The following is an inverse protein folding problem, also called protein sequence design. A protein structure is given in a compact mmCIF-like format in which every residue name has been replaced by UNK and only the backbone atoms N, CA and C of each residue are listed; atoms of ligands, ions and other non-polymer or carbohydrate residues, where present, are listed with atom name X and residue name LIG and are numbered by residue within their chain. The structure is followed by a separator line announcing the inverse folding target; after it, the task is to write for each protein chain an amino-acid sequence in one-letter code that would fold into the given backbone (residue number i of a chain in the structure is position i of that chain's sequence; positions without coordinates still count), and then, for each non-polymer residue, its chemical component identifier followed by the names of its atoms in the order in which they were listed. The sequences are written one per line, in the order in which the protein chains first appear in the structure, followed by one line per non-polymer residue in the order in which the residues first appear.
data_IF_148532407130
#
_entry.id   IF_148532407130
#
_cell.length_a   1.000
_cell.length_b   1.000
_cell.length_c   1.000
_cell.angle_alpha   90.00
_cell.angle_beta   90.00
_cell.angle_gamma   90.00
#
_symmetry.space_group_name_H-M   'P 1'
#
loop_
_entity.id
_entity.type
_entity.pdbx_description
1 polymer ?
#
# COMPACT_ATOMS: atom_id res chain seq x y z
N UNK A 1 -0.50 -15.15 15.04
CA UNK A 1 -0.67 -14.60 13.72
C UNK A 1 0.71 -14.83 12.80
N UNK A 2 0.55 -15.87 11.80
CA UNK A 2 2.10 -16.26 11.03
C UNK A 2 1.58 -15.68 9.50
N UNK A 3 0.37 -15.15 9.33
CA UNK A 3 -0.03 -14.33 7.80
C UNK A 3 -0.46 -13.20 7.79
N UNK A 4 -0.43 -11.90 6.93
CA UNK A 4 -0.83 -10.69 7.28
C UNK A 4 -2.46 -11.24 6.49
N UNK A 5 -3.04 -11.91 5.86
CA UNK A 5 -4.05 -12.61 5.44
C UNK A 5 -5.37 -12.91 6.97
N UNK A 6 -4.88 -12.67 8.02
CA UNK A 6 -5.30 -13.47 9.31
C UNK A 6 -5.95 -11.70 9.56
N UNK A 7 -5.23 -11.00 9.20
CA UNK A 7 -6.06 -9.67 9.55
C UNK A 7 -7.16 -9.77 9.02
N UNK A 8 -7.08 -9.44 7.33
CA UNK A 8 -8.70 -9.56 6.44
C UNK A 8 -9.49 -10.57 6.82
N UNK A 9 -9.00 -11.77 7.53
CA UNK A 9 -10.03 -12.43 8.14
C UNK A 9 -10.96 -12.71 8.57
N UNK A 10 -10.37 -11.61 9.98
CA UNK A 10 -10.52 -10.99 10.86
C UNK A 10 -11.63 -10.43 11.26
N UNK A 11 -11.43 -8.98 10.26
CA UNK A 11 -12.01 -8.29 10.24
C UNK A 11 -13.50 -8.16 9.38
N UNK A 12 -13.25 -9.34 8.16
CA UNK A 12 -14.30 -9.08 7.46
C UNK A 12 -15.33 -9.58 7.87
N UNK A 13 -15.77 -10.76 8.79
CA UNK A 13 -16.78 -10.78 9.72
C UNK A 13 -17.63 -9.50 10.28
N UNK A 14 -16.42 -8.59 10.39
CA UNK A 14 -17.29 -7.36 11.21
C UNK A 14 -17.35 -6.40 10.36
N UNK A 15 -17.07 -6.28 9.19
CA UNK A 15 -17.05 -5.05 8.27
C UNK A 15 -16.95 -5.10 7.07
N UNK A 16 -17.67 -6.59 6.72
CA UNK A 16 -17.81 -6.77 5.05
C UNK A 16 -18.40 -6.16 4.51
N UNK A 17 -19.80 -5.35 4.86
CA UNK A 17 -20.23 -4.66 3.72
C UNK A 17 -19.61 -3.29 3.50
N UNK A 18 -18.94 -3.30 4.27
CA UNK A 18 -18.07 -1.79 4.32
C UNK A 18 -16.83 -2.01 3.48
N UNK A 19 -17.28 -0.41 2.51
CA UNK A 19 -15.85 -0.35 1.95
C UNK A 19 -14.19 -0.33 2.04
N UNK A 20 -13.14 -1.09 2.03
CA UNK A 20 -12.03 -1.18 2.24
C UNK A 20 -11.41 -0.03 1.10
N UNK A 21 -11.44 -0.19 0.02
CA UNK A 21 -10.74 0.52 -0.95
C UNK A 21 -11.62 1.06 -2.01
N UNK A 22 -11.06 2.24 -2.38
CA UNK A 22 -12.39 2.66 -3.52
C UNK A 22 -11.39 4.18 -4.49
N UNK A 23 -11.58 3.95 -5.56
CA UNK A 23 -10.98 4.97 -6.45
C UNK A 23 -12.30 6.09 -7.45
N UNK A 24 -11.93 6.60 -8.21
CA UNK A 24 -12.84 7.46 -8.45
C UNK A 24 -13.86 6.80 -9.25
N UNK A 25 -13.80 5.52 -10.04
CA UNK A 25 -14.63 4.38 -11.14
C UNK A 25 -15.27 3.04 -9.89
N UNK A 26 -13.99 3.07 -9.05
CA UNK A 26 -14.69 1.51 -8.34
C UNK A 26 -14.38 1.65 -6.83
N UNK A 27 -15.64 0.34 -6.09
CA UNK A 27 -15.18 0.80 -4.84
C UNK A 27 -15.53 -1.02 -4.11
N UNK A 28 -14.19 -1.49 -3.28
CA UNK A 28 -13.94 -2.65 -2.93
C UNK A 28 -14.64 -2.80 -1.34
N UNK A 29 -15.43 -3.80 -1.38
CA UNK A 29 -16.29 -3.83 -0.10
C UNK A 29 -14.96 -5.25 0.77
N UNK A 30 -15.01 -5.14 2.01
CA UNK A 30 -14.24 -6.16 2.84
C UNK A 30 -14.30 -7.70 2.24
N UNK A 31 -15.70 -8.02 1.88
CA UNK A 31 -16.37 -9.00 1.89
C UNK A 31 -15.50 -9.26 0.32
N UNK A 32 -16.17 -8.26 -0.60
CA UNK A 32 -15.97 -8.50 -2.25
C UNK A 32 -13.76 -8.16 -2.28
N UNK A 33 -13.71 -8.09 -1.49
CA UNK A 33 -11.65 -8.00 -1.78
C UNK A 33 -11.07 -9.34 -0.95
N UNK A 34 -12.10 -9.80 0.17
CA UNK A 34 -11.36 -11.32 0.00
C UNK A 34 -12.25 -12.34 -0.48
N UNK A 35 -13.15 -12.21 -1.72
CA UNK A 35 -13.89 -13.16 -2.48
C UNK A 35 -12.54 -13.11 -3.33
N UNK A 36 -12.50 -12.16 -4.03
CA UNK A 36 -11.55 -11.86 -5.26
C UNK A 36 -10.15 -12.35 -4.92
N UNK A 37 -9.64 -12.08 -3.85
CA UNK A 37 -8.45 -12.24 -3.15
C UNK A 37 -8.41 -14.33 -3.46
N UNK A 38 -9.51 -14.52 -3.19
CA UNK A 38 -9.65 -16.50 -2.47
C UNK A 38 -9.82 -16.81 -3.81
N UNK A 39 -10.78 -16.54 -5.03
CA UNK A 39 -10.64 -16.79 -6.01
C UNK A 39 -9.93 -16.85 -7.19
N UNK A 40 -8.64 -15.86 -7.02
CA UNK A 40 -7.72 -15.45 -7.54
C UNK A 40 -6.47 -16.18 -6.89
N UNK A 41 -6.24 -16.48 -5.59
CA UNK A 41 -5.69 -17.39 -5.00
C UNK A 41 -5.57 -18.83 -5.74
N UNK A 42 -7.02 -19.12 -5.51
CA UNK A 42 -7.06 -20.51 -5.98
C UNK A 42 -6.66 -21.07 -7.64
N UNK A 43 -6.92 -19.82 -8.26
CA UNK A 43 -6.59 -19.81 -9.76
C UNK A 43 -4.98 -20.01 -9.90
N UNK A 44 -4.13 -19.22 -9.26
CA UNK A 44 -2.91 -19.28 -9.52
C UNK A 44 -2.35 -20.69 -8.55
N UNK A 45 -2.63 -20.94 -7.42
CA UNK A 45 -2.21 -22.57 -6.66
C UNK A 45 -2.43 -23.51 -7.56
N UNK A 46 -3.87 -23.60 -8.27
CA UNK A 46 -4.05 -25.10 -8.85
C UNK A 46 -3.27 -24.46 -10.79
N UNK A 47 -2.38 -23.72 -10.71
CA UNK A 47 -1.22 -24.29 -11.91
C UNK A 47 -0.23 -24.33 -10.89
N UNK A 48 0.01 -24.52 -9.98
CA UNK A 48 1.22 -24.84 -9.13
C UNK A 48 2.24 -24.36 -9.19
N UNK A 49 2.04 -23.19 -8.70
CA UNK A 49 2.60 -21.83 -8.19
C UNK A 49 2.99 -22.00 -6.76
N UNK A 50 3.72 -21.74 -5.99
CA UNK A 50 4.21 -21.93 -4.56
C UNK A 50 5.55 -21.45 -4.40
N UNK A 51 5.58 -20.37 -3.52
CA UNK A 51 6.57 -19.73 -2.81
C UNK A 51 7.63 -19.11 -4.42
N UNK A 52 6.80 -18.16 -4.98
CA UNK A 52 7.41 -17.82 -6.33
C UNK A 52 7.01 -16.84 -6.25
N UNK A 53 7.52 -15.94 -7.08
CA UNK A 53 7.06 -14.29 -7.38
C UNK A 53 5.91 -14.39 -8.64
N UNK A 54 4.75 -13.63 -8.23
CA UNK A 54 4.12 -13.32 -9.29
C UNK A 54 3.78 -11.71 -9.56
N UNK A 55 4.04 -11.55 -10.92
CA UNK A 55 4.38 -10.03 -10.85
C UNK A 55 2.96 -9.48 -11.55
N UNK A 56 2.84 -8.23 -10.81
CA UNK A 56 1.36 -7.78 -10.82
C UNK A 56 1.75 -6.32 -11.51
N UNK A 57 1.47 -6.55 -12.71
CA UNK A 57 1.36 -5.30 -13.39
C UNK A 57 0.46 -4.56 -14.11
N UNK A 58 -0.51 -4.18 -13.69
CA UNK A 58 -1.47 -3.58 -13.17
C UNK A 58 -1.85 -2.20 -12.89
N UNK A 59 -2.81 -1.06 -13.45
CA UNK A 59 -2.92 0.52 -12.95
C UNK A 59 -2.92 0.35 -11.21
N UNK A 60 -3.12 1.53 -10.39
CA UNK A 60 -3.33 1.72 -9.03
C UNK A 60 -4.76 1.32 -9.47
N UNK A 61 -5.70 0.48 -8.63
CA UNK A 61 -6.84 0.62 -8.61
C UNK A 61 -7.18 -0.58 -7.39
N UNK A 62 -8.07 -0.47 -6.76
CA UNK A 62 -8.53 -1.54 -5.71
C UNK A 62 -8.44 -3.14 -6.39
N UNK A 63 -8.76 -2.95 -7.25
CA UNK A 63 -8.64 -4.71 -7.73
C UNK A 63 -6.99 -4.69 -7.97
N UNK A 64 -6.13 -4.07 -8.50
CA UNK A 64 -4.81 -4.23 -7.91
C UNK A 64 -4.10 -4.85 -6.47
N UNK A 65 -5.08 -4.13 -5.53
CA UNK A 65 -4.81 -4.66 -4.31
C UNK A 65 -5.04 -5.77 -3.96
N UNK A 66 -6.48 -6.65 -4.65
CA UNK A 66 -7.27 -7.65 -4.98
C UNK A 66 -6.68 -8.82 -5.29
N UNK A 67 -5.65 -8.53 -6.11
CA UNK A 67 -4.60 -9.07 -6.80
C UNK A 67 -3.45 -9.84 -6.00
N UNK A 68 -2.89 -8.43 -5.10
CA UNK A 68 -1.34 -8.73 -4.36
C UNK A 68 -1.89 -9.60 -3.14
N UNK A 69 -3.27 -9.64 -2.76
CA UNK A 69 -3.86 -10.86 -1.80
C UNK A 69 -4.32 -11.85 -2.26
N UNK A 70 -4.74 -12.02 -3.79
CA UNK A 70 -4.50 -13.58 -4.60
C UNK A 70 -3.29 -14.37 -4.57
N UNK A 71 -2.22 -13.55 -4.81
CA UNK A 71 -1.20 -14.04 -4.63
C UNK A 71 -0.57 -14.22 -3.42
N UNK A 72 -0.60 -13.52 -2.18
CA UNK A 72 -0.78 -14.38 -1.19
C UNK A 72 -1.34 -15.22 -0.54
N UNK A 73 -2.63 -15.78 -1.49
CA UNK A 73 -3.26 -16.73 -0.98
C UNK A 73 -2.96 -17.96 -1.59
N UNK A 74 -2.32 -17.63 -2.76
CA UNK A 74 -1.56 -19.32 -3.22
C UNK A 74 -0.04 -19.43 -2.64
N UNK A 75 -0.10 -18.61 -1.64
CA UNK A 75 1.56 -18.67 -0.89
C UNK A 75 2.20 -18.26 -2.00
N UNK A 76 2.43 -17.41 -2.84
CA UNK A 76 2.95 -17.09 -3.70
C UNK A 76 3.84 -15.33 -2.92
N UNK A 77 4.94 -14.76 -3.31
CA UNK A 77 4.82 -13.15 -3.46
C UNK A 77 4.74 -12.39 -4.17
N UNK A 78 3.77 -11.08 -4.20
CA UNK A 78 3.46 -10.56 -5.33
C UNK A 78 4.78 -9.84 -5.26
N UNK A 79 5.17 -8.85 -6.74
CA UNK A 79 5.91 -7.83 -7.38
C UNK A 79 5.15 -7.06 -7.73
N UNK A 80 4.64 -6.00 -7.51
CA UNK A 80 3.96 -4.94 -8.13
C UNK A 80 4.76 -4.01 -9.50
N UNK A 81 4.47 -3.99 -10.03
CA UNK A 81 5.09 -3.09 -11.78
C UNK A 81 4.04 -2.20 -12.05
N UNK A 82 4.13 -1.13 -12.75
CA UNK A 82 3.57 -0.14 -13.25
C UNK A 82 3.89 0.68 -14.47
N UNK A 83 2.50 0.89 -14.99
CA UNK A 83 3.00 1.07 -16.54
C UNK A 83 3.42 2.73 -16.90
N UNK A 84 3.58 3.22 -15.59
CA UNK A 84 4.46 4.50 -15.44
C UNK A 84 5.66 4.69 -15.64
N UNK A 85 6.37 3.32 -15.11
CA UNK A 85 7.58 3.34 -15.01
C UNK A 85 8.21 3.27 -16.13
N UNK A 86 9.76 3.41 -16.45
CA UNK A 86 10.46 3.54 -17.67
C UNK A 86 10.25 2.36 -18.31
N UNK A 87 10.14 1.94 -19.35
CA UNK A 87 10.09 0.57 -20.30
C UNK A 87 11.32 -0.14 -20.07
N UNK A 88 12.67 0.62 -20.14
CA UNK A 88 13.59 -0.63 -19.98
C UNK A 88 13.88 -0.97 -18.44
N UNK A 89 13.09 0.03 -17.40
CA UNK A 89 13.29 -0.52 -16.57
C UNK A 89 12.58 -1.33 -15.59
N UNK A 90 11.18 -1.46 -16.36
CA UNK A 90 10.53 -2.89 -16.58
C UNK A 90 10.76 -4.19 -17.09
N UNK A 91 11.71 -3.98 -18.49
CA UNK A 91 12.29 -4.97 -19.35
C UNK A 91 13.47 -5.57 -18.34
N UNK A 92 13.97 -4.43 -17.59
CA UNK A 92 15.19 -5.20 -16.72
C UNK A 92 14.45 -5.75 -15.31
N UNK A 93 13.67 -5.53 -14.72
CA UNK A 93 13.11 -6.15 -13.87
C UNK A 93 12.32 -7.81 -14.10
N UNK A 94 11.42 -7.59 -15.05
CA UNK A 94 11.40 -9.02 -15.61
C UNK A 94 12.03 -9.91 -16.38
N UNK A 95 12.92 -9.31 -16.67
CA UNK A 95 14.26 -10.52 -17.33
C UNK A 95 14.86 -11.08 -16.30
N UNK A 96 15.02 -10.40 -15.06
CA UNK A 96 15.76 -10.67 -13.93
C UNK A 96 14.60 -11.43 -12.78
N UNK A 97 13.78 -11.31 -13.03
CA UNK A 97 12.39 -12.23 -12.45
C UNK A 97 12.10 -13.54 -12.82
N UNK A 98 11.74 -12.83 -14.34
CA UNK A 98 11.96 -14.28 -15.22
C UNK A 98 10.21 -15.50 -14.83
N UNK A 99 9.19 -14.35 -14.38
CA UNK A 99 7.79 -14.79 -13.42
C UNK A 99 7.23 -15.93 -14.18
N UNK A 100 6.96 -16.76 -13.61
CA UNK A 100 5.94 -17.58 -14.23
C UNK A 100 4.38 -17.28 -14.91
N UNK A 101 3.82 -16.62 -13.99
CA UNK A 101 2.99 -15.52 -13.86
C UNK A 101 2.95 -13.89 -14.28
N UNK A 102 2.55 -13.38 -15.02
CA UNK A 102 2.16 -11.79 -14.81
C UNK A 102 0.74 -11.50 -14.63
N UNK A 103 0.42 -10.83 -13.82
CA UNK A 103 -1.14 -10.78 -13.54
C UNK A 103 -0.78 -9.05 -14.21
N UNK A 104 -2.18 -9.32 -15.48
CA UNK A 104 -2.62 -7.34 -16.40
C UNK A 104 -3.51 -7.11 -15.82
N UNK A 105 -4.25 -6.14 -15.88
CA UNK A 105 -5.22 -5.45 -16.02
C UNK A 105 -5.88 -5.19 -17.90
N UNK A 106 -6.87 -4.99 -18.68
CA UNK A 106 -6.71 -3.93 -19.84
C UNK A 106 -5.88 -3.08 -20.53
N UNK A 107 -5.73 -2.22 -19.29
CA UNK A 107 -4.75 -1.15 -19.91
C UNK A 107 -3.33 -1.87 -19.87
N UNK A 108 -2.81 -2.74 -19.08
CA UNK A 108 -1.30 -2.68 -19.49
C UNK A 108 -1.30 -4.27 -19.90
N UNK A 109 -2.37 -4.96 -20.54
CA UNK A 109 -2.30 -6.49 -20.97
C UNK A 109 -1.32 -6.16 -22.20
N UNK A 110 -1.45 -5.01 -23.82
CA UNK A 110 -0.61 -5.30 -24.77
C UNK A 110 0.90 -4.88 -23.73
N UNK A 111 1.48 -4.30 -23.24
CA UNK A 111 2.43 -4.09 -22.79
C UNK A 111 3.35 -4.91 -21.68
N UNK A 112 2.18 -5.94 -20.89
CA UNK A 112 2.56 -7.09 -20.56
C UNK A 112 2.88 -8.26 -21.29
N UNK A 113 2.30 -8.70 -22.14
CA UNK A 113 2.69 -9.61 -23.28
C UNK A 113 3.74 -9.26 -23.98
N UNK A 114 3.88 -8.56 -24.39
CA UNK A 114 5.47 -7.92 -25.03
C UNK A 114 6.52 -8.34 -24.31
N UNK A 115 6.59 -7.47 -22.89
CA UNK A 115 7.81 -7.45 -21.96
C UNK A 115 7.78 -9.01 -21.03
N UNK A 116 6.99 -9.74 -20.80
CA UNK A 116 6.19 -11.16 -19.87
C UNK A 116 7.02 -12.36 -20.79
N UNK A 117 8.05 -13.06 -20.20
CA UNK A 117 7.72 -14.20 -20.69
C UNK A 117 6.22 -14.72 -21.87
N UNK A 118 6.85 -15.97 -22.50
CA UNK A 118 5.84 -16.03 -23.62
C UNK A 118 4.60 -17.32 -22.60
N UNK A 119 3.46 -16.94 -22.80
CA UNK A 119 2.20 -17.73 -21.58
C UNK A 119 2.23 -17.16 -20.74
N UNK A 120 3.20 -16.50 -19.97
CA UNK A 120 2.65 -16.22 -18.73
C UNK A 120 1.59 -15.02 -18.16
N UNK A 121 1.31 -14.76 -19.09
CA UNK A 121 0.70 -13.02 -18.84
C UNK A 121 -1.10 -13.55 -18.36
N UNK A 122 -1.46 -13.22 -17.40
CA UNK A 122 -2.85 -13.63 -17.62
C UNK A 122 -3.59 -11.98 -17.08
N UNK A 123 -4.79 -11.92 -17.70
CA UNK A 123 -5.75 -11.00 -17.25
C UNK A 123 -6.69 -11.43 -15.97
N UNK A 124 -6.42 -10.14 -15.01
CA UNK A 124 -7.23 -9.93 -13.88
C UNK A 124 -8.61 -10.22 -14.14
N UNK A 125 -9.08 -10.23 -14.79
CA UNK A 125 -10.98 -10.56 -14.72
C UNK A 125 -10.75 -12.06 -15.38
N UNK A 126 -9.96 -13.13 -15.91
CA UNK A 126 -9.76 -13.97 -15.81
C UNK A 126 -9.65 -14.63 -14.06
N UNK A 127 -8.17 -14.36 -14.14
CA UNK A 127 -7.73 -14.60 -12.23
C UNK A 127 -8.86 -14.73 -11.33
N UNK A 128 -10.16 -13.55 -11.19
CA UNK A 128 -11.03 -13.08 -10.50
C UNK A 128 -12.65 -14.17 -10.39
N UNK A 129 -12.41 -14.65 -11.52
CA UNK A 129 -13.76 -15.33 -12.66
C UNK A 129 -13.17 -16.51 -11.72
N UNK A 130 -11.85 -17.23 -11.53
CA UNK A 130 -11.95 -18.34 -10.83
C UNK A 130 -12.91 -18.74 -9.89
N UNK A 131 -13.18 -20.14 -9.54
CA UNK A 131 -14.04 -20.78 -8.72
C UNK A 131 -12.89 -20.73 -7.81
N UNK A 132 -13.59 -20.75 -6.35
CA UNK A 132 -12.55 -20.44 -4.82
C UNK A 132 -12.21 -21.97 -4.85
N UNK A 133 -11.07 -22.35 -4.16
CA UNK A 133 -10.91 -23.75 -3.80
C UNK A 133 -10.40 -23.58 -2.64
N UNK A 134 -11.05 -23.74 -1.35
CA UNK A 134 -10.85 -23.45 -0.19
C UNK A 134 -10.27 -24.36 0.78
N UNK A 135 -10.65 -25.99 0.07
CA UNK A 135 -9.19 -26.97 0.65
C UNK A 135 -7.89 -27.05 0.45
N UNK A 136 -7.71 -26.09 -0.94
CA UNK A 136 -6.22 -26.03 -1.61
C UNK A 136 -5.76 -25.00 -1.14
N UNK A 137 -6.76 -23.66 -0.72
CA UNK A 137 -6.07 -22.59 -0.09
C UNK A 137 -5.56 -23.00 1.49
N UNK A 138 -6.45 -24.02 2.33
CA UNK A 138 -6.39 -24.27 3.83
C UNK A 138 -5.51 -24.77 3.58
N UNK A 139 -4.72 -25.91 2.83
CA UNK A 139 -3.47 -26.55 2.54
C UNK A 139 -2.34 -25.35 2.60
N UNK A 140 -2.30 -24.61 1.67
CA UNK A 140 -1.45 -23.84 1.53
C UNK A 140 -1.19 -23.07 2.73
N UNK A 141 -2.16 -22.26 3.41
CA UNK A 141 -1.95 -21.88 4.89
C UNK A 141 -1.35 -22.63 6.00
N UNK A 142 -2.01 -24.06 6.22
CA UNK A 142 -1.31 -25.09 7.25
C UNK A 142 0.25 -24.83 7.24
N UNK A 143 0.39 -25.20 5.59
CA UNK A 143 1.84 -25.04 5.74
C UNK A 143 3.03 -23.52 5.56
N UNK A 144 2.13 -22.62 5.25
CA UNK A 144 2.56 -21.13 5.30
C UNK A 144 3.09 -21.03 6.77
N UNK A 145 4.56 -20.49 6.84
CA UNK A 145 5.33 -19.28 8.37
C UNK A 145 5.42 -18.17 7.92
N UNK A 146 5.69 -17.37 8.95
CA UNK A 146 5.72 -16.03 9.13
C UNK A 146 6.59 -15.47 8.32
N UNK A 147 7.66 -16.08 8.48
CA UNK A 147 9.10 -15.92 7.20
C UNK A 147 8.95 -16.04 5.82
N UNK A 148 7.65 -16.36 5.40
CA UNK A 148 7.41 -16.47 3.99
C UNK A 148 7.45 -14.96 3.41
N UNK A 149 7.52 -15.20 2.02
CA UNK A 149 8.10 -13.83 1.16
C UNK A 149 6.38 -13.74 1.19
N UNK A 150 6.28 -12.33 1.26
CA UNK A 150 4.42 -11.69 0.92
C UNK A 150 4.86 -10.67 -0.28
N UNK A 151 5.89 -10.11 -0.41
CA UNK A 151 6.23 -9.11 -1.69
C UNK A 151 7.64 -8.73 -2.12
N UNK A 152 7.98 -8.55 -3.03
CA UNK A 152 8.85 -7.86 -3.96
C UNK A 152 9.42 -7.01 -4.13
N UNK A 153 9.65 -5.63 -3.87
CA UNK A 153 9.90 -4.26 -4.16
C UNK A 153 11.29 -4.14 -4.59
N UNK A 154 11.24 -3.45 -6.07
CA UNK A 154 12.52 -2.93 -6.61
C UNK A 154 12.78 -1.60 -6.82
N UNK A 155 13.88 -1.32 -6.42
CA UNK A 155 14.51 -0.10 -5.88
C UNK A 155 15.34 0.30 -6.88
N UNK A 156 15.60 1.53 -6.89
CA UNK A 156 16.82 1.66 -8.18
C UNK A 156 18.14 1.73 -7.53
N UNK A 157 18.58 0.68 -7.48
CA UNK A 157 20.41 0.70 -6.85
C UNK A 157 21.23 1.38 -7.29
N UNK A 158 22.11 1.74 -6.65
CA UNK A 158 23.14 2.62 -6.82
C UNK A 158 24.08 2.80 -8.08
N UNK A 159 23.91 1.29 -8.35
CA UNK A 159 24.33 0.53 -9.55
C UNK A 159 23.41 0.32 -11.03
N UNK A 160 22.50 1.56 -10.63
CA UNK A 160 21.45 1.77 -12.01
C UNK A 160 21.11 0.26 -12.41
N UNK A 161 21.08 -1.07 -11.59
CA UNK A 161 20.27 -2.13 -11.83
C UNK A 161 19.33 -2.05 -10.55
N UNK A 162 17.96 -2.69 -11.43
CA UNK A 162 16.81 -2.64 -10.17
C UNK A 162 17.32 -3.84 -9.03
N UNK A 163 17.35 -3.55 -7.94
CA UNK A 163 17.35 -4.50 -6.70
C UNK A 163 15.97 -4.73 -5.66
N UNK A 164 15.40 -6.20 -5.77
CA UNK A 164 14.55 -6.77 -5.33
C UNK A 164 14.62 -6.99 -4.31
N UNK A 165 13.58 -5.95 -3.23
CA UNK A 165 13.61 -6.28 -1.77
C UNK A 165 12.83 -6.71 -1.31
N UNK A 166 12.61 -8.13 -0.53
CA UNK A 166 11.64 -8.60 -0.41
C UNK A 166 11.48 -8.56 1.39
N UNK A 167 10.54 -8.60 1.61
CA UNK A 167 9.41 -8.28 2.75
C UNK A 167 8.68 -9.65 2.99
N UNK A 168 8.39 -10.06 4.49
CA UNK A 168 7.76 -11.27 4.51
C UNK A 168 6.56 -11.15 5.44
N UNK A 169 5.76 -11.95 5.79
CA UNK A 169 4.56 -11.65 6.71
C UNK A 169 5.13 -11.34 8.14
N UNK A 170 5.59 -11.79 8.89
CA UNK A 170 6.28 -11.25 10.16
C UNK A 170 6.65 -9.33 9.95
N UNK A 171 7.36 -9.06 8.90
CA UNK A 171 7.83 -7.92 9.05
C UNK A 171 6.25 -7.05 8.84
N UNK A 172 5.31 -7.11 8.26
CA UNK A 172 4.34 -6.54 7.83
C UNK A 172 3.36 -6.80 9.24
N UNK A 173 3.46 -8.02 10.12
CA UNK A 173 2.75 -8.17 10.87
C UNK A 173 3.00 -7.24 12.11
N UNK A 174 4.39 -7.53 12.25
CA UNK A 174 4.98 -6.40 13.23
C UNK A 174 4.59 -4.85 12.69
N UNK A 175 5.09 -4.65 11.44
CA UNK A 175 4.68 -3.05 11.08
C UNK A 175 3.22 -2.67 11.57
N UNK A 176 2.73 -3.42 11.23
CA UNK A 176 1.20 -2.87 11.53
C UNK A 176 0.65 -2.68 12.78
N UNK A 177 0.95 -3.87 13.60
CA UNK A 177 0.68 -3.57 15.19
C UNK A 177 2.12 -2.40 15.86
N UNK A 178 2.97 -2.30 15.34
CA UNK A 178 3.40 -0.99 15.91
C UNK A 178 3.12 0.48 15.10
N UNK A 179 2.98 0.24 14.45
CA UNK A 179 2.06 1.53 13.15
C UNK A 179 0.79 1.77 13.63
N UNK A 180 -0.22 1.09 13.51
CA UNK A 180 -1.76 1.35 13.79
C UNK A 180 -1.99 2.23 15.21
N UNK A 181 -1.58 1.55 16.11
CA UNK A 181 -1.58 2.53 17.96
C UNK A 181 -1.17 3.78 17.91
N UNK A 182 0.20 4.40 16.63
CA UNK A 182 0.70 5.18 16.71
C UNK A 182 -0.21 6.18 16.30
N UNK A 183 -0.89 5.56 15.01
CA UNK A 183 -1.11 7.32 14.13
C UNK A 183 -3.04 6.92 14.63
N UNK A 184 -3.57 6.15 15.77
CA UNK A 184 -4.77 6.08 16.14
C UNK A 184 -5.43 5.49 15.06
N UNK A 185 -5.14 4.39 14.07
CA UNK A 185 -5.90 4.15 12.99
C UNK A 185 -6.67 3.17 13.66
N UNK A 186 -8.37 3.31 13.40
CA UNK A 186 -9.38 2.43 13.63
C UNK A 186 -10.43 2.43 12.73
N UNK A 187 -11.34 1.94 12.77
CA UNK A 187 -12.37 1.23 11.77
C UNK A 187 -13.44 2.87 11.70
N UNK A 188 -13.28 3.71 12.10
CA UNK A 188 -12.97 5.54 11.57
C UNK A 188 -12.48 6.12 10.46
N UNK A 189 -11.52 5.38 10.98
CA UNK A 189 -10.01 6.07 9.93
C UNK A 189 -10.09 6.17 8.39
N UNK A 190 -10.27 6.86 7.68
CA UNK A 190 -10.72 7.37 6.40
C UNK A 190 -9.28 7.72 5.54
N UNK A 191 -8.72 7.13 4.45
CA UNK A 191 -7.28 7.47 4.07
C UNK A 191 -7.13 7.77 2.81
N UNK A 192 -6.84 8.96 2.11
CA UNK A 192 -6.57 8.99 0.91
C UNK A 192 -4.78 8.80 0.23
N UNK A 193 -5.04 7.36 -0.01
CA UNK A 193 -3.73 6.72 -0.18
C UNK A 193 -3.32 7.55 -1.49
N UNK A 194 -1.77 8.23 -1.52
CA UNK A 194 -1.61 8.72 -2.68
C UNK A 194 -0.42 8.57 -2.83
N UNK A 195 0.74 7.14 -2.66
CA UNK A 195 1.44 6.43 -2.77
C UNK A 195 1.62 5.76 -3.60
N UNK A 196 1.95 5.39 -4.66
CA UNK A 196 1.81 4.08 -5.81
C UNK A 196 2.07 3.17 -5.03
N UNK A 197 1.83 2.13 -6.01
CA UNK A 197 1.37 0.67 -5.30
C UNK A 197 2.27 0.16 -5.30
N UNK A 198 3.41 0.43 -6.31
CA UNK A 198 4.55 -0.34 -6.13
C UNK A 198 5.76 0.19 -5.57
N UNK A 199 5.29 0.98 -4.60
CA UNK A 199 6.31 1.16 -3.32
C UNK A 199 5.80 1.10 -1.92
N UNK A 200 7.01 0.65 -1.59
CA UNK A 200 6.51 -0.20 0.20
C UNK A 200 5.80 0.33 1.10
N UNK A 201 5.72 1.87 1.13
CA UNK A 201 5.45 3.13 1.34
C UNK A 201 3.60 3.02 2.11
N UNK A 202 3.42 2.56 0.44
CA UNK A 202 1.86 2.02 0.54
C UNK A 202 1.12 1.17 1.31
N UNK A 203 1.86 0.24 2.14
CA UNK A 203 1.82 -0.52 3.47
C UNK A 203 1.26 -0.25 4.24
N UNK A 204 1.27 1.00 4.42
CA UNK A 204 0.99 1.83 6.04
C UNK A 204 -0.78 1.88 5.68
N UNK A 205 -1.17 2.23 4.77
CA UNK A 205 -2.93 2.75 4.51
C UNK A 205 -3.23 0.84 4.45
N UNK A 206 -2.82 -0.13 3.28
CA UNK A 206 -2.85 -1.32 3.04
C UNK A 206 -3.52 -2.21 4.62
N UNK A 207 -1.95 -1.72 5.31
CA UNK A 207 -2.03 -2.59 6.79
C UNK A 207 -3.00 -2.18 7.64
N UNK A 208 -3.73 -0.99 7.69
CA UNK A 208 -4.36 -0.29 8.40
C UNK A 208 -5.72 -0.52 7.87
N UNK A 209 -6.16 -0.49 6.57
CA UNK A 209 -7.59 -1.21 6.44
C UNK A 209 -7.55 -2.27 6.59
N UNK A 210 -6.94 -3.35 6.44
CA UNK A 210 -7.04 -4.84 6.65
C UNK A 210 -6.89 -5.73 8.10
N UNK A 211 -6.57 -4.45 8.76
CA UNK A 211 -6.22 -4.47 10.29
C UNK A 211 -7.05 -3.88 11.49
N UNK A 212 -7.96 -3.24 10.97
CA UNK A 212 -8.81 -2.79 11.96
C UNK A 212 -9.77 -1.56 11.40
N UNK A 213 -10.36 -2.29 9.47
CA UNK A 213 -11.56 -2.29 8.99
C UNK A 213 -11.63 -0.95 8.73
N UNK A 214 -10.54 0.21 8.64
CA UNK A 214 -10.49 1.29 7.63
C UNK A 214 -10.87 1.46 6.55
N UNK A 215 -10.99 2.33 5.95
CA UNK A 215 -11.10 2.59 4.40
C UNK A 215 -9.74 3.41 3.93
N UNK A 216 -9.63 2.62 2.42
CA UNK A 216 -8.72 4.03 2.00
C UNK A 216 -9.24 3.91 0.76
N UNK A 217 -9.23 5.54 0.33
CA UNK A 217 -9.71 6.17 -1.30
C UNK A 217 -8.12 5.97 -2.17
N UNK A 218 -7.83 5.69 -3.41
CA UNK A 218 -6.75 5.66 -4.10
C UNK A 218 -6.72 6.93 -4.67
N UNK A 219 -5.85 7.69 -4.35
CA UNK A 219 -5.83 9.32 -4.82
C UNK A 219 -5.15 9.37 -6.36
N UNK A 220 -5.44 9.13 -7.40
CA UNK A 220 -5.20 9.77 -8.76
C UNK A 220 -3.93 11.03 -8.45
N UNK A 221 -2.79 10.50 -9.12
CA UNK A 221 -1.82 11.49 -9.09
C UNK A 221 -1.56 12.80 -9.64
N UNK A 222 -2.41 13.01 -10.37
CA UNK A 222 -2.87 14.03 -10.95
C UNK A 222 -3.83 15.06 -10.48
N UNK A 223 -4.27 14.82 -9.14
CA UNK A 223 -4.52 15.88 -8.48
C UNK A 223 -3.49 16.76 -7.84
N UNK A 224 -2.15 16.26 -7.86
CA UNK A 224 -1.03 17.31 -7.26
C UNK A 224 -0.64 18.08 -8.63
N UNK A 225 -1.12 17.80 -9.49
CA UNK A 225 -0.79 19.20 -10.69
C UNK A 225 -1.82 20.51 -10.31
N UNK A 226 -2.52 20.18 -9.52
CA UNK A 226 -3.61 21.47 -8.92
C UNK A 226 -3.79 20.61 -7.17
N UNK A 227 -2.78 21.43 -6.25
CA UNK A 227 -3.08 21.24 -4.94
C UNK A 227 -4.39 21.19 -4.22
N UNK A 228 -4.98 22.64 -4.67
CA UNK A 228 -6.56 22.54 -4.30
C UNK A 228 -7.49 21.48 -4.42
N UNK A 229 -7.35 21.08 -5.92
CA UNK A 229 -7.93 19.53 -6.15
C UNK A 229 -7.65 18.47 -5.27
N UNK A 230 -6.66 18.17 -4.59
CA UNK A 230 -6.03 17.35 -3.42
C UNK A 230 -7.19 17.69 -2.61
N UNK A 231 -7.13 18.86 -1.87
CA UNK A 231 -8.07 19.52 -0.49
C UNK A 231 -9.11 19.41 -1.08
N UNK A 232 -9.96 19.58 -2.34
CA UNK A 232 -11.18 19.21 -2.59
C UNK A 232 -11.33 17.66 -2.26
N UNK A 233 -10.64 16.55 -2.99
CA UNK A 233 -10.77 15.52 -2.67
C UNK A 233 -10.80 14.89 -1.28
N UNK A 234 -9.74 14.99 -0.57
CA UNK A 234 -10.18 15.09 1.20
C UNK A 234 -11.07 15.44 1.65
N UNK A 235 -11.86 16.55 1.26
CA UNK A 235 -12.97 16.95 1.59
C UNK A 235 -14.21 16.41 1.19
N UNK A 236 -14.17 15.33 0.47
CA UNK A 236 -15.54 14.99 -0.60
C UNK A 236 -14.97 13.75 0.09
N UNK A 237 -14.60 13.01 0.26
CA UNK A 237 -14.65 11.61 0.87
C UNK A 237 -13.73 11.80 2.01
N UNK A 238 -14.15 12.64 2.78
CA UNK A 238 -14.07 13.06 4.34
C UNK A 238 -12.80 12.17 4.97
N UNK A 239 -11.80 12.37 4.26
CA UNK A 239 -10.76 11.97 5.05
C UNK A 239 -10.06 12.61 5.54
N UNK A 240 -9.60 11.90 7.03
CA UNK A 240 -9.24 12.25 8.51
C UNK A 240 -7.87 12.14 8.63
N UNK A 241 -7.28 10.64 7.84
CA UNK A 241 -5.86 10.19 8.09
C UNK A 241 -5.24 10.33 6.60
N UNK A 242 -4.06 11.34 6.94
CA UNK A 242 -2.84 11.17 5.80
C UNK A 242 -1.84 10.06 6.24
N UNK A 243 -0.99 9.71 5.47
CA UNK A 243 -0.02 8.97 5.22
C UNK A 243 1.05 8.92 4.57
N UNK A 244 1.63 10.48 3.74
CA UNK A 244 1.87 10.91 2.76
C UNK A 244 3.16 11.00 2.79
N UNK A 245 4.38 10.76 1.70
CA UNK A 245 5.76 11.13 1.78
C UNK A 245 5.62 12.58 1.88
N UNK A 246 6.20 13.21 2.71
CA UNK A 246 6.73 14.89 2.81
C UNK A 246 7.05 15.79 1.65
N UNK A 247 7.42 15.20 0.90
CA UNK A 247 7.61 16.02 -0.58
C UNK A 247 5.99 16.00 -1.36
N UNK A 248 5.27 15.12 -1.17
CA UNK A 248 3.35 15.35 -1.87
C UNK A 248 2.95 16.80 -0.49
N UNK A 249 2.93 16.40 0.79
CA UNK A 249 2.69 17.16 1.50
C UNK A 249 3.14 18.71 1.53
N UNK A 250 4.27 18.75 1.10
CA UNK A 250 5.36 20.25 1.37
C UNK A 250 4.82 20.88 -0.13
N UNK A 251 3.92 19.89 -1.39
CA UNK A 251 3.77 20.53 -3.01
C UNK A 251 1.98 21.17 -2.33
N UNK A 252 1.11 20.45 -1.52
CA UNK A 252 0.41 20.89 -0.83
C UNK A 252 -0.20 22.13 -0.52
N UNK A 253 1.20 21.87 1.02
CA UNK A 253 1.65 23.72 1.98
C UNK A 253 2.09 24.58 1.11
N UNK A 254 3.23 24.16 0.47
CA UNK A 254 4.32 25.33 0.00
C UNK A 254 3.03 26.02 -1.42
N UNK A 255 2.11 25.53 -1.81
CA UNK A 255 1.58 26.29 -2.96
C UNK A 255 -0.25 26.80 -2.18
N UNK A 256 -0.35 27.28 -1.08
CA UNK A 256 -1.33 27.12 -0.45
C UNK A 256 -2.59 26.69 -0.05
N UNK A 257 -2.87 26.03 -0.81
CA UNK A 257 -3.86 24.69 -0.90
C UNK A 257 -4.50 24.72 0.11
N UNK A 258 -3.82 24.66 1.52
CA UNK A 258 -4.12 24.22 3.09
C UNK A 258 -4.71 25.61 3.28
N UNK A 259 -4.21 26.84 2.62
CA UNK A 259 -5.13 28.04 3.55
C UNK A 259 -6.01 28.72 2.06
N UNK A 260 -6.17 28.32 1.27
CA UNK A 260 -7.14 28.58 0.35
C UNK A 260 -8.34 27.37 0.69
N UNK A 261 -8.08 26.44 0.88
CA UNK A 261 -9.26 25.72 1.32
C UNK A 261 -8.61 24.76 2.35
N UNK A 262 -9.27 24.75 3.78
CA UNK A 262 -9.23 24.20 5.00
C UNK A 262 -10.06 22.52 4.79
N UNK A 263 -8.82 21.50 5.07
CA UNK A 263 -8.83 20.19 5.08
C UNK A 263 -10.03 19.94 6.35
N UNK A 264 -11.29 19.95 6.21
CA UNK A 264 -12.60 19.68 7.23
C UNK A 264 -12.62 18.77 8.04
N UNK A 265 -11.78 17.35 7.40
CA UNK A 265 -12.24 16.08 8.36
C UNK A 265 -10.80 15.59 9.17
N UNK A 266 -9.51 16.68 8.64
CA UNK A 266 -8.35 15.56 8.83
C UNK A 266 -8.02 16.36 9.81
N UNK A 267 -7.88 15.28 11.22
CA UNK A 267 -7.20 15.16 12.18
C UNK A 267 -5.53 14.41 12.40
N UNK A 268 -5.31 13.65 11.70
CA UNK A 268 -3.83 12.97 11.59
C UNK A 268 -3.52 12.78 10.52
N UNK A 269 -1.95 13.42 10.86
CA UNK A 269 -0.74 13.62 9.31
C UNK A 269 0.29 12.55 9.33
N UNK A 270 0.34 11.36 8.75
CA UNK A 270 1.36 11.06 8.99
C UNK A 270 2.92 10.67 8.16
N UNK A 271 3.81 11.23 8.25
CA UNK A 271 4.62 11.49 6.89
C UNK A 271 6.02 10.76 7.04
N UNK A 272 6.84 10.36 6.33
CA UNK A 272 8.27 9.30 6.66
C UNK A 272 9.31 9.93 5.55
N UNK A 273 10.12 8.80 5.56
CA UNK A 273 11.33 8.93 4.74
C UNK A 273 11.86 9.88 4.33
N UNK A 274 11.67 11.47 4.54
CA UNK A 274 12.08 12.91 4.32
C UNK A 274 12.16 13.53 5.51
N UNK A 275 13.40 14.48 5.66
CA UNK A 275 12.98 15.41 6.80
C UNK A 275 11.93 16.53 5.64
N UNK A 276 10.71 16.83 6.85
CA UNK A 276 9.60 17.80 6.69
C UNK A 276 10.49 19.41 7.16
N UNK A 277 10.57 20.25 5.96
CA UNK A 277 10.47 21.38 6.16
C UNK A 277 9.44 22.34 7.65
N UNK A 278 10.29 22.50 9.09
CA UNK A 278 9.57 22.99 9.95
C UNK A 278 8.68 24.24 9.55
N UNK A 279 9.32 25.04 8.74
CA UNK A 279 8.22 26.13 8.37
C UNK A 279 7.01 25.89 7.75
N UNK A 280 6.58 24.85 6.78
CA UNK A 280 5.53 24.52 6.20
C UNK A 280 4.71 23.62 7.69
N UNK A 281 5.03 23.05 8.38
CA UNK A 281 3.96 22.60 9.34
C UNK A 281 3.07 23.62 9.62
N UNK A 282 2.60 24.71 9.53
CA UNK A 282 1.47 25.45 9.48
C UNK A 282 0.65 25.08 9.21
N UNK A 283 -0.46 23.92 9.40
CA UNK A 283 -1.67 23.61 8.42
C UNK A 283 -2.60 24.14 9.49
N UNK A 284 -3.64 24.97 9.36
CA UNK A 284 -4.55 25.21 9.87
C UNK A 284 -5.46 24.25 10.24
N UNK A 285 -5.77 24.81 11.91
CA UNK A 285 -6.47 23.55 12.80
C UNK A 285 -5.38 22.25 13.22
N UNK A 286 -4.77 22.76 14.30
CA UNK A 286 -4.61 21.58 15.38
C UNK A 286 -4.20 20.06 15.06
N UNK A 287 -3.10 19.71 14.96
CA UNK A 287 -2.66 18.71 14.67
C UNK A 287 -1.33 18.05 15.40
N UNK A 288 -1.69 17.32 15.94
CA UNK A 288 -0.38 16.68 16.93
C UNK A 288 1.04 15.78 16.04
N UNK A 289 2.31 16.33 15.98
CA UNK A 289 2.65 15.07 15.95
C UNK A 289 3.64 14.24 16.16
N UNK A 290 3.69 13.03 16.10
CA UNK A 290 4.68 11.90 17.03
C UNK A 290 5.74 11.32 15.99
N UNK A 291 7.43 11.72 15.98
CA UNK A 291 8.10 10.46 14.79
C UNK A 291 7.84 9.29 15.05
N UNK A 292 8.00 8.45 14.21
CA UNK A 292 8.15 7.28 14.05
C UNK A 292 9.36 6.79 13.86
N UNK A 293 10.56 5.96 14.17
CA UNK A 293 11.72 5.29 13.83
C UNK A 293 11.23 3.91 13.38
N UNK A 294 11.52 3.79 11.95
CA UNK A 294 11.59 2.43 11.30
C UNK A 294 12.69 1.86 11.73
N UNK A 295 12.94 0.54 12.07
CA UNK A 295 14.09 -0.16 12.45
C UNK A 295 14.80 -0.44 11.11
N UNK A 296 15.47 0.39 10.77
CA UNK A 296 16.51 -0.02 9.41
C UNK A 296 16.74 1.15 8.77
N UNK A 297 15.76 2.60 8.39
CA UNK A 297 16.28 3.54 7.94
C UNK A 297 15.82 5.15 8.48
N UNK A 298 16.36 5.80 7.96
CA UNK A 298 16.07 7.50 8.70
C UNK A 298 14.95 7.75 8.46
N UNK A 299 13.67 7.37 8.60
CA UNK A 299 12.24 7.44 8.32
C UNK A 299 11.76 7.75 9.80
N UNK A 300 11.57 9.33 9.50
CA UNK A 300 10.39 10.10 10.89
C UNK A 300 9.07 9.89 10.40
N UNK A 301 8.63 9.18 11.23
CA UNK A 301 6.97 8.98 10.63
C UNK A 301 6.56 10.47 12.46
N UNK A 302 5.46 11.65 11.94
CA UNK A 302 4.78 11.81 12.62
C UNK A 302 3.55 12.22 12.29
N UNK A 303 3.19 12.33 13.75
CA UNK A 303 1.26 12.01 13.39
C UNK A 303 0.85 12.82 13.92
N UNK A 304 -0.13 14.07 14.05
CA UNK A 304 -0.63 15.05 14.18
C UNK A 304 -2.41 15.43 14.79
N UNK A 305 -2.44 14.99 16.23
CA UNK A 305 -3.91 15.08 17.22
C UNK A 305 -4.14 16.34 17.00
N UNK A 306 -5.43 16.82 16.77
CA UNK A 306 -6.41 17.94 17.23
C UNK A 306 -6.39 18.08 18.49
N UNK A 307 -5.73 19.43 19.01
CA UNK A 307 -5.34 20.15 20.36
C UNK A 307 -4.62 21.17 20.84
N UNK A 308 -4.71 21.95 21.51
CA UNK A 308 -3.56 23.14 21.93
C UNK A 308 -2.57 22.47 22.70
N UNK A 309 -1.41 22.24 21.87
CA UNK A 309 -0.37 21.37 22.48
C UNK A 309 1.40 21.60 21.84
N UNK A 310 1.45 22.40 23.41
CA UNK A 310 2.75 23.06 22.73
C UNK A 310 4.18 22.18 22.25
N UNK A 311 4.77 22.59 21.48
CA UNK A 311 5.69 21.84 20.59
C UNK A 311 7.57 21.61 21.60
N UNK A 312 7.60 20.04 21.80
CA UNK A 312 8.94 19.87 22.00
C UNK A 312 9.47 18.89 21.64
N UNK A 313 10.43 19.42 20.64
CA UNK A 313 11.47 18.81 20.11
C UNK A 313 12.28 18.28 21.19
N UNK A 314 12.27 16.57 20.90
CA UNK A 314 13.50 15.86 21.33
C UNK A 314 14.65 15.22 20.63
N UNK A 315 15.21 16.17 20.20
CA UNK A 315 16.85 15.58 19.37
C UNK A 315 17.72 14.31 20.97
N UNK A 316 17.62 13.33 20.00
CA UNK A 316 18.25 12.55 20.79
C UNK A 316 19.82 13.39 20.46
N UNK A 317 21.35 13.31 21.77
CA UNK A 317 21.79 13.42 21.21
C UNK A 317 23.07 12.08 20.18
N UNK A 318 23.76 12.41 19.60
CA UNK A 318 24.57 11.72 18.81
C UNK A 318 25.13 11.00 19.37
N UNK A 319 25.76 9.65 19.89
CA UNK A 319 26.45 8.94 20.88
C UNK A 319 27.81 9.56 20.07
N UNK A 320 28.73 10.23 20.63
CA UNK A 320 30.09 10.19 19.79
C UNK A 320 30.54 8.87 20.11
N UNK A 321 30.57 7.98 19.25
CA UNK A 321 32.08 6.86 19.30
C UNK A 321 33.29 7.67 19.32
N UNK A 322 33.61 7.29 20.53
CA UNK A 322 35.33 7.58 20.66
C UNK A 322 35.96 6.11 19.77
#
# INVERSE_FOLDING_TARGET
MKNILEFLEKTVPQFGDKTAFADAGDALSFARLWHLARCGGSYIAERGLSREPVAVFMKKSPETIAAFFAVMYAGCCYVPLDASMPLYRLQMILSRLSPRMVVCDDETAELAVQLAPKGSVINARELFSARENAQLLNNIRAASIDTDPAYIVFTSGSTGVPKGVTGCHRALIDYANALCPVIGADEKSVFAMQVPLYVDACMKEILSVISRGSTAYLMPQSLFVSPLRAVEFLNEHRVNTLCWVASALTIVSGLGAFEEMRPEYLHTVCFGSEVFPVKQLSLPGSAVYKPLRSHGGDGNVVSLRGGQGVWRHRAHPRRRTS
#
